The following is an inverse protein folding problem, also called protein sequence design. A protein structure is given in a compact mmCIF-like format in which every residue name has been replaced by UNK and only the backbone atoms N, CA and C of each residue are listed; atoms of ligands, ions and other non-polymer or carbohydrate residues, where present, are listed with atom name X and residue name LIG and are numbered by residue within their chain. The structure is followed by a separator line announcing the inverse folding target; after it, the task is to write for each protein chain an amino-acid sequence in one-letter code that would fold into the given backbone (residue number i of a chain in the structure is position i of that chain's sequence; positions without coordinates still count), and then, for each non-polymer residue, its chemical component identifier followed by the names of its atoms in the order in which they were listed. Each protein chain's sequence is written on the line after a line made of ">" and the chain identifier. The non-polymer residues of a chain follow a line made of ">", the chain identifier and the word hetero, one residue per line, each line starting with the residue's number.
data_IF_504882708671
#
_entry.id   IF_504882708671
#
_cell.length_a   1.000
_cell.length_b   1.000
_cell.length_c   1.000
_cell.angle_alpha   90.00
_cell.angle_beta   90.00
_cell.angle_gamma   90.00
#
_symmetry.space_group_name_H-M   'P 1'
#
loop_
_entity.id
_entity.type
_entity.pdbx_description
1 polymer ?
#
# COMPACT_ATOMS: atom_id res chain seq x y z
N UNK A 1 1.36 -9.39 -11.98
CA UNK A 1 0.77 -9.59 -11.13
C UNK A 1 -0.74 -8.83 -10.67
N UNK A 2 0.05 -6.98 -11.13
CA UNK A 2 -0.18 -6.01 -11.25
C UNK A 2 -0.22 -5.31 -12.56
N UNK A 3 -0.97 -5.34 -13.61
CA UNK A 3 -1.08 -3.96 -14.87
C UNK A 3 -1.31 -2.62 -14.77
N UNK A 4 -1.65 -2.04 -14.77
CA UNK A 4 -1.94 -0.81 -14.93
C UNK A 4 -1.12 -0.42 -16.73
N UNK A 5 -2.73 0.16 -17.13
CA UNK A 5 -2.62 0.78 -18.50
C UNK A 5 -2.64 2.49 -18.65
N UNK A 6 -2.20 2.93 -19.18
CA UNK A 6 -2.54 4.53 -19.55
C UNK A 6 -3.19 4.74 -18.47
N UNK A 7 -2.81 4.64 -17.28
CA UNK A 7 -4.01 5.24 -15.92
C UNK A 7 -3.65 7.13 -15.87
N UNK A 8 -4.91 7.51 -16.17
CA UNK A 8 -5.13 9.17 -16.00
C UNK A 8 -6.25 9.28 -14.83
N UNK A 9 -5.82 10.11 -14.17
CA UNK A 9 -6.83 10.71 -12.89
C UNK A 9 -6.64 12.43 -13.06
N UNK A 10 -7.62 13.03 -12.89
CA UNK A 10 -7.33 14.28 -12.29
C UNK A 10 -8.86 14.91 -11.48
N UNK A 11 -8.07 15.97 -10.76
CA UNK A 11 -9.13 15.78 -9.57
C UNK A 11 -9.48 18.41 -10.26
N UNK A 12 -11.20 17.76 -10.45
CA UNK A 12 -11.83 19.30 -11.05
C UNK A 12 -10.60 19.95 -12.59
N UNK A 13 -9.71 20.74 -12.38
CA UNK A 13 -9.40 21.07 -13.71
C UNK A 13 -7.82 20.31 -13.33
N UNK A 14 -7.37 19.95 -12.31
CA UNK A 14 -5.70 19.25 -12.68
C UNK A 14 -5.36 18.13 -12.69
N UNK A 15 -4.80 17.68 -13.62
CA UNK A 15 -4.35 16.42 -14.10
C UNK A 15 -3.55 16.09 -12.81
N UNK A 16 -3.57 14.63 -11.93
CA UNK A 16 -2.47 14.54 -10.87
C UNK A 16 -1.96 13.10 -11.57
N UNK A 17 -2.53 12.26 -12.71
CA UNK A 17 -1.82 11.30 -13.04
C UNK A 17 -1.74 10.96 -14.92
N UNK A 18 -0.94 11.42 -15.29
CA UNK A 18 -0.28 11.47 -16.81
C UNK A 18 -0.24 10.39 -17.72
N UNK A 19 -1.09 9.34 -17.41
CA UNK A 19 -0.93 8.36 -18.23
C UNK A 19 0.05 7.19 -17.95
N UNK A 20 -0.10 6.51 -16.64
CA UNK A 20 1.29 5.82 -16.02
C UNK A 20 0.51 4.43 -16.54
N UNK A 21 1.67 4.01 -17.26
CA UNK A 21 1.57 2.04 -17.06
C UNK A 21 2.96 1.65 -16.70
N UNK A 22 2.20 0.43 -15.80
CA UNK A 22 3.28 -0.04 -14.93
C UNK A 22 3.12 -1.51 -14.63
N UNK A 23 4.03 -2.45 -14.82
CA UNK A 23 3.52 -3.77 -14.38
C UNK A 23 4.59 -4.32 -13.22
N UNK A 24 3.90 -5.19 -12.86
CA UNK A 24 4.10 -5.97 -11.42
C UNK A 24 4.26 -7.36 -11.53
N UNK A 25 5.16 -8.02 -11.11
CA UNK A 25 4.75 -9.21 -10.39
C UNK A 25 4.90 -10.05 -9.28
N UNK A 26 4.03 -11.54 -9.46
CA UNK A 26 3.94 -11.93 -7.74
C UNK A 26 5.00 -12.22 -7.02
N UNK A 27 5.06 -11.64 -5.97
CA UNK A 27 6.09 -11.59 -4.92
C UNK A 27 6.99 -10.71 -4.93
N UNK A 28 7.11 -9.77 -6.14
CA UNK A 28 7.58 -8.22 -6.46
C UNK A 28 7.93 -7.81 -5.30
N UNK A 29 8.68 -6.88 -4.58
CA UNK A 29 8.25 -6.06 -3.82
C UNK A 29 8.72 -4.36 -4.47
N UNK A 30 7.71 -3.69 -4.98
CA UNK A 30 8.06 -2.23 -5.66
C UNK A 30 7.90 -1.48 -4.62
N UNK A 31 9.11 -0.59 -4.57
CA UNK A 31 8.79 0.79 -3.95
C UNK A 31 8.83 2.59 -4.71
N UNK A 32 7.40 3.23 -4.40
CA UNK A 32 7.93 4.67 -5.27
C UNK A 32 8.12 5.23 -4.68
N UNK A 33 9.28 5.96 -4.93
CA UNK A 33 9.66 7.72 -4.32
C UNK A 33 9.39 8.68 -5.05
N UNK A 34 9.60 10.05 -4.54
CA UNK A 34 9.65 11.34 -5.87
C UNK A 34 8.63 12.17 -4.61
N UNK A 35 9.36 13.31 -4.44
CA UNK A 35 8.74 14.41 -4.38
C UNK A 35 7.33 14.68 -3.58
N UNK A 36 6.69 15.51 -2.53
CA UNK A 36 5.50 15.48 -2.16
C UNK A 36 4.59 15.81 -3.35
N UNK A 37 3.27 15.88 -3.17
CA UNK A 37 2.05 16.36 -4.08
C UNK A 37 2.48 15.93 -5.33
N UNK A 38 3.24 14.76 -5.62
CA UNK A 38 3.55 13.85 -7.38
C UNK A 38 2.22 13.14 -7.83
N UNK A 39 1.61 12.64 -6.69
CA UNK A 39 0.48 11.66 -7.49
C UNK A 39 1.00 10.49 -6.75
N UNK A 40 1.97 10.10 -6.30
CA UNK A 40 1.86 8.82 -5.12
C UNK A 40 1.08 8.19 -4.35
N UNK A 41 0.58 9.09 -3.77
CA UNK A 41 -0.59 8.19 -2.51
C UNK A 41 -1.78 8.51 -3.88
N UNK A 42 -2.05 8.99 -4.51
CA UNK A 42 -3.64 9.18 -5.61
C UNK A 42 -3.53 8.16 -6.51
N UNK A 43 -2.22 7.22 -6.87
CA UNK A 43 -1.89 6.46 -7.36
C UNK A 43 -2.48 5.26 -7.08
N UNK A 44 -1.97 4.68 -5.41
CA UNK A 44 -2.29 4.07 -4.89
C UNK A 44 -3.40 3.65 -4.23
N UNK A 45 -4.67 4.83 -4.51
CA UNK A 45 -5.42 4.90 -4.38
C UNK A 45 -6.44 4.54 -5.23
N UNK A 46 -6.43 4.62 -6.74
CA UNK A 46 -6.80 4.15 -7.90
C UNK A 46 -6.54 2.78 -7.90
N UNK A 47 -5.34 2.15 -7.22
CA UNK A 47 -5.48 0.77 -7.58
C UNK A 47 -6.00 -0.07 -6.89
N UNK A 48 -6.40 0.62 -5.38
CA UNK A 48 -7.52 0.09 -4.78
C UNK A 48 -8.60 0.48 -4.42
N UNK A 49 -9.05 1.41 -5.57
CA UNK A 49 -10.53 1.78 -6.01
C UNK A 49 -11.34 2.47 -4.58
N UNK A 50 -10.40 3.31 -4.27
CA UNK A 50 -10.58 4.37 -3.17
C UNK A 50 -11.32 5.33 -4.06
N UNK A 51 -10.24 5.68 -5.56
CA UNK A 51 -10.32 6.68 -6.49
C UNK A 51 -10.95 6.10 -7.36
N UNK A 52 -11.64 6.64 -8.50
CA UNK A 52 -11.94 6.64 -9.39
C UNK A 52 -10.65 6.56 -10.75
N UNK A 53 -10.53 5.77 -11.53
CA UNK A 53 -9.32 6.43 -12.73
C UNK A 53 -10.58 7.39 -13.60
N UNK A 54 -9.47 8.65 -14.20
CA UNK A 54 -10.45 8.51 -15.65
C UNK A 54 -10.43 8.12 -16.67
N UNK A 55 -9.15 7.77 -17.14
CA UNK A 55 -8.82 6.64 -18.22
C UNK A 55 -8.13 5.85 -17.91
N UNK A 56 -7.92 4.80 -18.78
CA UNK A 56 -7.04 3.91 -18.88
C UNK A 56 -7.26 2.31 -17.76
N UNK A 57 -6.67 2.01 -17.21
CA UNK A 57 -6.94 0.60 -17.06
C UNK A 57 -6.22 -0.14 -15.82
N UNK A 58 -6.87 -0.93 -15.00
CA UNK A 58 -6.09 -1.74 -14.06
C UNK A 58 -6.58 -2.62 -13.78
N UNK A 59 -5.27 -3.88 -13.75
CA UNK A 59 -5.43 -4.95 -13.58
C UNK A 59 -4.76 -5.72 -11.99
N UNK A 60 -5.40 -6.40 -11.12
CA UNK A 60 -4.77 -6.81 -9.55
C UNK A 60 -5.69 -8.63 -10.22
N UNK A 61 -4.46 -9.65 -9.79
CA UNK A 61 -4.56 -11.02 -9.88
C UNK A 61 -6.10 -11.16 -10.76
N UNK A 62 -5.88 -10.74 -12.28
CA UNK A 62 -6.92 -11.16 -13.08
C UNK A 62 -7.97 -10.56 -12.92
N UNK A 63 -8.51 -9.50 -11.80
CA UNK A 63 -9.32 -8.84 -11.93
C UNK A 63 -9.30 -7.12 -12.79
N UNK A 64 -9.83 -7.18 -13.62
CA UNK A 64 -9.33 -5.53 -14.42
C UNK A 64 -10.60 -4.85 -14.35
N UNK A 65 -10.54 -3.47 -13.85
CA UNK A 65 -10.84 -2.53 -14.07
C UNK A 65 -11.23 -1.51 -14.62
N UNK A 66 -11.91 -0.65 -15.63
CA UNK A 66 -11.97 0.32 -16.51
C UNK A 66 -12.75 1.68 -16.11
N UNK A 67 -12.54 2.94 -16.92
CA UNK A 67 -13.70 3.27 -17.01
C UNK A 67 -14.29 3.48 -17.46
N UNK A 68 -15.60 3.26 -17.01
CA UNK A 68 -16.87 2.94 -18.54
C UNK A 68 -17.42 4.62 -18.67
N UNK A 69 -17.00 5.31 -18.92
CA UNK A 69 -17.81 6.67 -19.03
C UNK A 69 -19.32 6.93 -18.33
N UNK A 70 -19.23 7.25 -17.01
CA UNK A 70 -19.60 7.61 -16.23
C UNK A 70 -20.89 7.04 -15.50
N UNK A 71 -21.35 5.75 -16.29
CA UNK A 71 -21.95 4.93 -16.11
C UNK A 71 -21.67 3.36 -15.41
N UNK A 72 -21.34 3.33 -14.38
CA UNK A 72 -20.72 2.12 -13.93
C UNK A 72 -22.20 1.33 -13.46
N UNK A 73 -22.03 -0.09 -14.63
CA UNK A 73 -22.76 -1.10 -14.12
C UNK A 73 -22.79 -1.90 -12.99
N UNK A 74 -23.77 -2.70 -12.41
CA UNK A 74 -23.84 -3.52 -11.38
C UNK A 74 -22.76 -4.43 -11.73
N UNK A 75 -22.47 -5.07 -12.76
CA UNK A 75 -20.79 -5.94 -12.78
C UNK A 75 -19.78 -4.72 -12.32
N UNK A 76 -19.44 -3.32 -12.78
CA UNK A 76 -18.62 -2.62 -12.70
C UNK A 76 -17.98 -2.74 -10.99
N UNK A 77 -19.44 -2.55 -10.25
CA UNK A 77 -19.00 -2.53 -9.31
C UNK A 77 -18.59 -3.63 -8.23
N UNK A 78 -19.26 -4.58 -8.74
CA UNK A 78 -18.94 -5.86 -8.38
C UNK A 78 -17.06 -5.78 -8.24
N UNK A 79 -16.73 -5.37 -9.69
CA UNK A 79 -15.03 -5.95 -9.90
C UNK A 79 -14.66 -5.19 -9.14
N UNK A 80 -15.52 -3.92 -8.87
CA UNK A 80 -14.11 -2.82 -7.96
C UNK A 80 -14.67 -3.58 -6.65
N UNK A 81 -15.48 -4.10 -5.86
CA UNK A 81 -15.61 -4.68 -5.06
C UNK A 81 -13.97 -6.17 -5.16
N UNK A 82 -14.68 -7.00 -6.07
CA UNK A 82 -13.68 -7.99 -5.84
C UNK A 82 -12.28 -7.78 -6.02
N UNK A 83 -11.84 -6.58 -6.86
CA UNK A 83 -10.36 -5.94 -6.56
C UNK A 83 -9.81 -5.19 -5.28
N UNK A 84 -11.01 -4.78 -4.56
CA UNK A 84 -10.53 -4.23 -3.14
C UNK A 84 -10.23 -5.37 -2.02
N UNK A 85 -10.90 -6.68 -2.33
CA UNK A 85 -10.65 -7.61 -1.87
C UNK A 85 -9.17 -8.59 -1.78
N UNK A 86 -8.61 -7.84 -2.96
CA UNK A 86 -7.45 -8.80 -3.21
C UNK A 86 -6.52 -7.76 -3.35
N UNK A 87 -6.36 -6.45 -3.00
CA UNK A 87 -5.16 -5.28 -2.66
C UNK A 87 -5.85 -4.44 -1.50
N UNK A 88 -4.79 -5.17 -0.19
CA UNK A 88 -4.88 -4.94 0.77
C UNK A 88 -4.40 -3.31 0.97
N UNK A 89 -4.58 -2.14 1.57
CA UNK A 89 -3.78 -1.05 2.04
C UNK A 89 -3.42 -0.54 3.38
N UNK A 90 -2.42 -0.36 3.60
CA UNK A 90 -1.95 0.61 5.18
C UNK A 90 -1.39 2.05 4.60
N UNK A 91 -2.68 2.82 5.60
CA UNK A 91 -2.32 4.53 5.08
C UNK A 91 -1.58 4.83 6.10
N UNK A 92 -1.17 5.95 5.83
CA UNK A 92 -0.46 6.54 7.02
C UNK A 92 -0.66 7.18 8.12
N UNK A 93 -2.04 7.20 8.25
CA UNK A 93 -3.41 7.70 9.31
C UNK A 93 -3.39 6.08 9.67
N UNK A 94 -3.24 5.34 10.84
CA UNK A 94 -3.27 4.02 11.64
C UNK A 94 -5.31 3.71 10.78
N UNK A 95 -6.24 4.74 10.39
CA UNK A 95 -7.29 4.39 10.39
C UNK A 95 -8.15 3.32 11.42
N UNK A 96 -7.82 2.95 11.75
CA UNK A 96 -8.33 2.02 13.19
C UNK A 96 -9.79 2.23 13.71
N UNK A 97 -10.21 1.57 14.02
CA UNK A 97 -12.10 1.80 14.71
C UNK A 97 -12.00 1.96 15.75
N UNK A 98 -12.00 3.28 16.22
CA UNK A 98 -11.39 3.49 18.09
C UNK A 98 -12.52 3.36 18.93
N UNK A 99 -13.64 2.75 18.49
CA UNK A 99 -14.61 1.62 19.58
C UNK A 99 -14.33 0.40 19.22
N UNK A 100 -14.03 0.07 18.53
CA UNK A 100 -13.16 -1.53 18.50
C UNK A 100 -12.15 -2.10 19.13
N UNK A 101 -11.90 -3.32 19.70
CA UNK A 101 -11.00 -4.06 20.04
C UNK A 101 -9.92 -4.07 19.34
N UNK A 102 -8.50 -4.53 19.27
CA UNK A 102 -7.45 -4.78 18.10
C UNK A 102 -7.91 -6.06 17.76
N UNK A 103 -8.49 -7.09 18.51
CA UNK A 103 -9.25 -8.48 17.78
C UNK A 103 -10.32 -7.86 16.57
N UNK A 104 -11.38 -6.94 17.11
CA UNK A 104 -12.13 -6.70 16.65
C UNK A 104 -12.16 -6.04 15.05
N UNK A 105 -11.27 -4.98 15.25
CA UNK A 105 -10.17 -4.25 14.32
C UNK A 105 -10.36 -5.06 13.26
N UNK A 106 -9.61 -6.32 13.45
CA UNK A 106 -8.75 -7.44 12.52
C UNK A 106 -10.02 -8.36 11.85
N UNK A 107 -10.85 -8.47 12.62
CA UNK A 107 -11.89 -9.63 12.73
C UNK A 107 -13.13 -9.05 11.45
N UNK A 108 -13.42 -8.03 11.91
CA UNK A 108 -14.89 -6.98 11.38
C UNK A 108 -14.78 -7.43 9.96
N UNK A 109 -14.30 -7.32 9.22
CA UNK A 109 -13.66 -7.25 7.73
C UNK A 109 -14.01 -8.67 6.96
N UNK A 110 -13.55 -9.59 7.71
CA UNK A 110 -13.36 -11.32 7.65
C UNK A 110 -14.74 -11.54 7.71
N UNK A 111 -15.25 -11.21 8.86
CA UNK A 111 -16.50 -11.75 8.84
C UNK A 111 -17.75 -11.09 8.58
N UNK A 112 -17.41 -9.75 8.06
CA UNK A 112 -18.67 -9.33 7.35
C UNK A 112 -18.76 -9.24 5.90
N UNK A 113 -17.34 -9.04 5.23
CA UNK A 113 -16.95 -8.95 3.68
C UNK A 113 -17.13 -10.79 3.56
N UNK A 114 -16.00 -11.61 4.08
CA UNK A 114 -16.20 -12.83 3.02
C UNK A 114 -16.90 -13.60 4.00
N UNK A 115 -17.62 -12.98 5.02
CA UNK A 115 -18.49 -14.49 6.02
C UNK A 115 -17.89 -15.34 6.61
N UNK A 116 -16.27 -14.92 7.16
CA UNK A 116 -15.71 -15.90 7.78
C UNK A 116 -16.08 -16.28 9.17
N UNK A 117 -16.34 -17.18 9.63
CA UNK A 117 -17.41 -18.10 11.03
C UNK A 117 -16.31 -17.16 11.96
N UNK A 118 -16.87 -16.56 13.03
CA UNK A 118 -16.13 -15.87 14.16
C UNK A 118 -15.05 -16.74 14.70
N UNK A 119 -15.19 -17.95 15.08
CA UNK A 119 -14.23 -18.92 15.21
C UNK A 119 -13.12 -18.47 14.84
N UNK A 120 -13.03 -18.61 13.59
CA UNK A 120 -11.90 -18.71 12.34
C UNK A 120 -11.58 -17.22 12.27
N UNK A 121 -12.12 -16.64 12.07
CA UNK A 121 -11.76 -15.54 12.78
C UNK A 121 -11.01 -14.64 13.61
N UNK A 122 -11.63 -15.00 14.85
CA UNK A 122 -10.68 -14.63 15.89
C UNK A 122 -9.33 -15.69 16.04
N UNK A 123 -9.39 -16.75 15.77
CA UNK A 123 -8.23 -17.61 15.22
C UNK A 123 -6.54 -16.93 14.41
N UNK A 124 -7.12 -16.61 13.31
CA UNK A 124 -6.75 -16.16 12.73
C UNK A 124 -6.22 -14.70 12.49
N UNK A 125 -6.95 -13.73 13.37
CA UNK A 125 -6.70 -12.69 14.15
C UNK A 125 -5.38 -12.57 14.71
N UNK A 126 -5.82 -13.87 16.04
CA UNK A 126 -4.26 -14.36 17.22
C UNK A 126 -3.17 -14.36 16.46
N UNK A 127 -3.06 -15.17 15.92
CA UNK A 127 -2.23 -15.58 14.34
C UNK A 127 -1.29 -14.49 13.99
N UNK A 128 -2.07 -13.60 13.02
CA UNK A 128 -1.38 -12.20 12.94
C UNK A 128 -1.17 -11.31 13.85
N UNK A 129 -2.00 -11.30 15.07
CA UNK A 129 -1.35 -10.32 16.08
C UNK A 129 0.40 -10.94 16.77
N UNK A 130 0.40 -12.53 17.00
CA UNK A 130 1.66 -13.16 16.92
C UNK A 130 2.71 -12.68 16.09
N UNK A 131 2.07 -12.67 14.63
CA UNK A 131 3.09 -12.37 13.46
C UNK A 131 3.54 -10.71 13.53
N UNK A 132 2.54 -9.98 13.92
CA UNK A 132 3.14 -8.40 14.10
C UNK A 132 3.57 -8.18 15.60
N UNK A 133 3.70 -9.07 16.46
CA UNK A 133 4.47 -9.14 17.84
C UNK A 133 3.74 -8.12 18.79
N UNK A 134 1.83 -8.63 18.32
CA UNK A 134 1.00 -8.26 19.19
C UNK A 134 0.37 -8.77 20.26
N UNK A 135 0.71 -10.06 20.25
CA UNK A 135 -0.21 -11.25 21.01
C UNK A 135 -1.12 -11.04 21.90
N UNK A 136 -0.28 -9.96 23.02
CA UNK A 136 -1.26 -9.59 24.18
C UNK A 136 -1.85 -8.81 23.67
N UNK A 137 -2.12 -8.20 23.03
CA UNK A 137 -2.67 -6.64 22.88
C UNK A 137 -4.05 -7.31 22.29
N UNK A 138 -4.61 -7.89 22.16
CA UNK A 138 -6.29 -8.20 21.36
C UNK A 138 -7.63 -7.36 21.99
N UNK A 139 -7.49 -7.88 23.49
CA UNK A 139 -8.20 -6.70 24.14
C UNK A 139 -8.15 -5.28 24.36
N UNK A 140 -7.21 -4.52 23.76
CA UNK A 140 -6.73 -3.39 23.83
C UNK A 140 -7.53 -2.87 22.77
N UNK A 141 -7.69 -1.35 23.41
CA UNK A 141 -8.46 -0.27 22.25
C UNK A 141 -7.11 0.78 21.28
N UNK A 142 -7.60 1.12 20.48
CA UNK A 142 -6.56 1.95 19.54
C UNK A 142 -6.16 2.90 20.72
N UNK A 143 -6.77 3.99 21.52
CA UNK A 143 -6.32 4.44 22.17
C UNK A 143 -5.46 4.40 23.27
N UNK A 144 -5.16 3.06 23.67
CA UNK A 144 -3.83 2.57 24.18
C UNK A 144 -2.98 1.83 24.11
N UNK A 145 -2.91 2.23 22.64
CA UNK A 145 -1.71 1.15 22.20
C UNK A 145 -0.55 2.87 21.55
N UNK A 146 0.57 3.13 21.33
CA UNK A 146 1.86 3.68 20.32
C UNK A 146 1.52 3.88 19.07
N UNK A 147 1.58 4.33 18.55
CA UNK A 147 1.48 4.89 17.30
C UNK A 147 2.17 3.58 16.31
N UNK A 148 3.49 3.14 16.54
CA UNK A 148 3.81 1.80 15.82
C UNK A 148 3.18 0.82 16.19
N UNK A 149 2.37 0.71 17.09
CA UNK A 149 1.84 -0.45 17.87
C UNK A 149 0.27 -0.18 16.98
N UNK A 150 -0.44 0.78 16.51
CA UNK A 150 -1.34 1.18 15.55
C UNK A 150 -1.05 0.70 14.46
N UNK A 151 -0.48 1.19 14.01
CA UNK A 151 0.22 0.74 12.58
C UNK A 151 0.56 -0.98 12.22
N UNK A 152 1.16 -1.16 13.11
CA UNK A 152 1.25 -2.59 13.05
C UNK A 152 -0.07 -3.36 13.27
N UNK A 153 -0.93 -3.25 14.28
CA UNK A 153 -2.51 -3.13 14.02
C UNK A 153 -3.16 -3.29 12.69
N UNK A 154 -3.11 -2.04 12.39
CA UNK A 154 -3.11 -1.60 10.89
C UNK A 154 -3.06 -2.64 9.66
N UNK A 155 -1.32 -2.95 9.51
CA UNK A 155 -0.93 -4.09 8.56
C UNK A 155 -1.48 -5.82 9.13
N UNK A 156 -1.75 -5.98 10.40
CA UNK A 156 -2.63 -7.32 10.42
C UNK A 156 -3.94 -7.09 10.18
N UNK A 157 -4.68 -5.72 10.39
CA UNK A 157 -6.30 -5.73 9.76
C UNK A 157 -5.84 -5.90 8.19
N UNK A 158 -4.84 -5.74 7.42
CA UNK A 158 -5.30 -5.59 5.84
C UNK A 158 -5.04 -7.19 5.48
N UNK A 159 -3.72 -7.34 6.59
CA UNK A 159 -3.60 -9.14 6.06
C UNK A 159 -4.75 -10.43 6.20
N UNK A 160 -5.75 -9.78 7.42
CA UNK A 160 -6.95 -10.30 7.79
C UNK A 160 -7.72 -11.38 6.41
N UNK A 161 -7.70 -10.16 5.76
CA UNK A 161 -8.23 -10.43 4.35
C UNK A 161 -7.74 -11.12 3.37
N UNK A 162 -6.86 -11.83 3.48
CA UNK A 162 -5.66 -12.39 2.53
C UNK A 162 -5.39 -11.57 1.10
N UNK A 163 -5.00 -10.59 0.95
CA UNK A 163 -4.66 -9.93 -0.31
C UNK A 163 -3.85 -10.61 -0.83
N UNK A 164 -4.03 -10.57 -2.50
CA UNK A 164 -3.01 -11.06 -3.49
C UNK A 164 -2.06 -9.98 -3.23
N UNK A 165 -2.48 -8.60 -2.85
CA UNK A 165 -1.27 -7.47 -3.02
C UNK A 165 -1.42 -6.59 -2.07
N UNK A 166 -0.61 -5.76 -1.03
CA UNK A 166 -0.29 -5.36 -0.26
C UNK A 166 0.29 -3.67 -0.42
N UNK A 167 -0.85 -2.73 -0.41
CA UNK A 167 0.02 -1.15 -0.47
C UNK A 167 0.10 -0.52 0.53
N UNK A 168 0.98 0.24 0.21
CA UNK A 168 1.29 0.86 1.68
C UNK A 168 1.72 2.55 1.25
N UNK A 169 1.01 3.64 2.20
CA UNK A 169 1.18 4.86 1.71
C UNK A 169 1.61 5.15 2.76
N UNK A 170 3.03 5.56 2.61
CA UNK A 170 4.21 6.23 3.35
C UNK A 170 3.87 5.83 5.09
N UNK A 171 4.04 4.56 5.55
CA UNK A 171 3.41 4.01 6.65
C UNK A 171 3.89 4.10 8.17
N UNK A 172 5.00 5.00 7.62
CA UNK A 172 6.28 5.29 9.09
C UNK A 172 5.82 7.02 9.33
N UNK A 173 5.36 7.79 7.67
CA UNK A 173 5.80 9.57 8.13
C UNK A 173 4.60 9.59 9.49
N UNK A 174 3.78 9.32 10.02
CA UNK A 174 3.24 9.50 11.30
C UNK A 174 3.85 9.50 12.38
N UNK A 175 5.02 8.55 12.40
CA UNK A 175 5.60 7.79 13.46
C UNK A 175 7.10 8.58 13.83
N UNK A 176 7.33 8.48 15.16
CA UNK A 176 8.98 9.13 16.15
C UNK A 176 9.22 8.01 15.39
N UNK A 177 10.58 8.57 15.02
CA UNK A 177 12.04 7.71 14.67
C UNK A 177 12.26 6.48 15.36
N UNK A 178 11.90 6.21 16.85
CA UNK A 178 12.18 4.74 17.65
C UNK A 178 11.01 3.66 17.39
N UNK A 179 9.68 4.21 17.02
CA UNK A 179 8.87 3.84 16.62
C UNK A 179 8.47 3.20 15.11
N UNK A 180 9.74 3.25 14.04
CA UNK A 180 9.83 3.52 12.58
C UNK A 180 10.03 1.81 12.49
N UNK A 181 11.09 1.81 13.13
CA UNK A 181 12.20 0.07 12.77
C UNK A 181 11.07 -0.96 13.22
N UNK A 182 9.77 -1.18 14.11
CA UNK A 182 9.50 -1.65 14.41
C UNK A 182 8.28 -2.28 13.18
N UNK A 183 7.71 -0.99 12.90
CA UNK A 183 6.69 -1.37 11.42
C UNK A 183 7.49 -1.71 9.88
N UNK A 184 8.83 -1.21 10.35
CA UNK A 184 9.42 -1.66 8.84
C UNK A 184 9.92 -3.10 9.32
N UNK A 185 10.31 -3.57 10.35
CA UNK A 185 11.16 -5.04 10.66
C UNK A 185 9.42 -6.01 10.17
N UNK A 186 8.25 -5.52 10.32
CA UNK A 186 6.89 -6.08 10.28
C UNK A 186 7.15 -5.90 8.56
N UNK A 187 7.33 -5.57 8.03
CA UNK A 187 7.03 -5.15 6.56
C UNK A 187 8.80 -6.17 5.50
N UNK A 188 9.71 -5.93 6.39
CA UNK A 188 10.67 -6.93 5.73
C UNK A 188 10.07 -8.40 5.72
N UNK A 189 9.57 -8.70 7.27
CA UNK A 189 9.37 -9.93 6.64
C UNK A 189 7.93 -10.61 6.14
N UNK A 190 7.63 -9.44 5.77
CA UNK A 190 6.34 -9.72 4.83
C UNK A 190 7.34 -9.37 3.03
N UNK A 191 8.02 -9.08 3.04
CA UNK A 191 8.66 -9.47 1.80
C UNK A 191 9.70 -10.67 1.71
N UNK A 192 10.49 -11.11 2.92
CA UNK A 192 10.78 -12.08 2.33
C UNK A 192 10.15 -13.26 2.86
N UNK A 193 8.90 -13.06 3.26
CA UNK A 193 7.85 -14.24 2.94
C UNK A 193 7.45 -14.41 1.67
N UNK A 194 7.58 -13.37 0.36
CA UNK A 194 7.53 -13.21 -0.86
C UNK A 194 5.77 -12.60 -1.20
N UNK A 195 5.16 -11.67 0.02
CA UNK A 195 4.13 -10.98 -0.20
C UNK A 195 4.63 -10.22 -1.41
N UNK A 196 3.35 -9.52 -2.37
CA UNK A 196 3.73 -8.80 -3.03
C UNK A 196 3.04 -7.38 -2.54
N UNK A 197 4.09 -6.62 -2.58
CA UNK A 197 3.81 -5.35 -2.15
C UNK A 197 4.41 -4.13 -3.09
N UNK A 198 3.27 -2.99 -2.69
CA UNK A 198 3.77 -1.73 -3.33
C UNK A 198 3.69 -0.61 -2.14
N UNK A 199 4.99 -0.15 -2.41
CA UNK A 199 4.76 0.87 -0.94
C UNK A 199 5.98 1.72 -1.23
N UNK A 200 4.78 3.13 -0.73
CA UNK A 200 5.07 4.45 -1.30
C UNK A 200 6.03 5.06 0.19
N UNK A 201 6.72 5.44 0.00
CA UNK A 201 7.64 5.72 1.37
C UNK A 201 9.22 6.94 1.29
N UNK A 202 9.02 7.49 2.18
CA UNK A 202 10.57 8.42 2.29
C UNK A 202 11.44 7.54 3.12
N UNK A 203 11.40 6.65 3.64
CA UNK A 203 12.67 5.77 3.87
C UNK A 203 12.87 4.77 3.30
N UNK A 204 14.86 6.03 2.67
CA UNK A 204 15.28 5.56 1.88
C UNK A 204 16.35 4.33 2.10
N UNK A 205 16.50 3.95 3.39
CA UNK A 205 16.99 2.49 3.94
C UNK A 205 16.44 1.34 3.36
N UNK A 206 15.22 1.10 3.52
CA UNK A 206 14.30 0.64 3.30
C UNK A 206 13.90 0.12 1.90
N UNK A 207 13.54 1.15 1.23
CA UNK A 207 13.77 0.97 -0.59
C UNK A 207 15.03 0.70 -0.68
N UNK A 208 15.96 0.86 -0.10
CA UNK A 208 17.33 0.37 -0.69
C UNK A 208 17.72 -0.92 -0.36
N UNK A 209 17.39 -1.54 0.78
CA UNK A 209 17.29 -3.31 1.18
C UNK A 209 16.63 -3.90 0.66
N UNK A 210 15.24 -3.55 0.93
CA UNK A 210 13.91 -4.22 0.42
C UNK A 210 13.48 -4.39 -0.81
N UNK A 211 13.87 -3.34 -1.35
CA UNK A 211 13.09 -3.61 -2.86
C UNK A 211 13.40 -4.22 -3.99
N UNK A 212 12.81 -4.82 -4.92
CA UNK A 212 13.57 -5.62 -6.06
C UNK A 212 13.25 -4.56 -7.28
N UNK A 213 12.59 -3.12 -7.00
CA UNK A 213 13.10 -2.23 -8.29
C UNK A 213 12.09 -1.05 -7.63
N UNK A 214 12.47 0.31 -7.92
CA UNK A 214 12.16 1.38 -7.56
C UNK A 214 11.41 2.10 -8.56
N UNK A 215 10.53 2.89 -8.32
CA UNK A 215 10.26 3.69 -9.48
C UNK A 215 10.30 5.30 -8.70
N UNK A 216 10.55 6.48 -9.84
CA UNK A 216 10.60 7.78 -8.76
C UNK A 216 9.51 8.07 -9.97
N UNK A 217 8.62 8.72 -9.38
CA UNK A 217 7.42 9.70 -9.14
C UNK A 217 7.67 11.14 -9.79
N UNK A 218 7.59 11.70 -10.28
CA UNK A 218 7.71 13.56 -10.76
C UNK A 218 6.76 14.11 -11.55
N UNK A 219 5.94 14.52 -11.19
CA UNK A 219 4.82 15.33 -11.58
C UNK A 219 3.95 14.48 -12.49
N UNK A 220 3.41 13.43 -11.64
CA UNK A 220 2.20 12.47 -12.13
C UNK A 220 2.89 11.44 -13.30
N UNK A 221 4.15 11.18 -13.70
CA UNK A 221 4.65 10.35 -14.09
C UNK A 221 5.49 9.55 -13.33
N UNK A 222 5.83 8.10 -13.70
CA UNK A 222 7.03 7.14 -13.93
C UNK A 222 8.21 8.18 -14.20
N UNK A 223 8.93 9.03 -13.74
CA UNK A 223 10.29 9.36 -14.61
C UNK A 223 11.61 8.54 -14.67
N UNK A 224 11.64 7.64 -13.73
CA UNK A 224 12.79 7.06 -13.84
C UNK A 224 12.18 5.24 -12.98
N UNK A 225 12.72 4.05 -13.31
CA UNK A 225 12.62 3.28 -12.79
C UNK A 225 13.59 2.07 -12.93
N UNK A 226 14.15 1.14 -12.33
CA UNK A 226 15.24 0.17 -11.61
C UNK A 226 15.17 -0.46 -10.87
N UNK A 227 16.08 -1.11 -10.60
CA UNK A 227 16.77 -1.79 -9.11
C UNK A 227 17.19 -1.08 -8.56
N UNK A 228 17.60 -0.97 -7.08
CA UNK A 228 18.01 -0.13 -6.19
C UNK A 228 19.19 0.43 -6.53
N UNK A 229 19.96 -0.49 -6.49
CA UNK A 229 21.59 -0.08 -7.25
C UNK A 229 21.17 0.98 -8.20
N UNK A 230 21.02 0.43 -8.59
CA UNK A 230 20.75 2.01 -10.41
C UNK A 230 20.48 2.74 -9.89
N UNK A 231 19.45 3.12 -9.42
CA UNK A 231 18.91 4.23 -8.70
C UNK A 231 19.20 5.41 -7.89
N UNK A 232 20.06 4.46 -6.61
CA UNK A 232 20.59 4.81 -5.72
C UNK A 232 21.58 5.69 -5.92
N UNK A 233 22.63 4.94 -6.74
CA UNK A 233 24.20 4.99 -7.44
C UNK A 233 24.52 5.51 -8.29
N UNK A 234 23.75 5.43 -9.68
CA UNK A 234 24.08 5.54 -11.04
C UNK A 234 22.27 6.23 -11.66
N UNK A 235 21.97 7.39 -11.58
CA UNK A 235 20.31 7.70 -11.36
C UNK A 235 20.64 8.29 -12.93
N UNK A 236 20.05 7.94 -14.07
CA UNK A 236 20.07 8.05 -15.22
C UNK A 236 19.27 9.56 -15.52
N UNK A 237 17.91 10.22 -14.85
CA UNK A 237 17.38 11.15 -15.10
C UNK A 237 18.10 12.60 -14.14
N UNK A 238 18.46 13.48 -14.62
CA UNK A 238 18.56 14.41 -13.48
C UNK A 238 17.81 14.90 -12.55
N UNK A 239 16.22 14.63 -13.08
CA UNK A 239 15.16 14.91 -11.78
C UNK A 239 15.35 14.06 -10.29
N UNK A 240 16.21 12.79 -11.02
CA UNK A 240 16.11 11.78 -9.75
C UNK A 240 17.22 11.96 -8.99
N UNK A 241 18.12 12.45 -9.80
CA UNK A 241 19.67 12.90 -8.83
C UNK A 241 19.40 14.18 -8.23
N UNK A 242 18.85 15.14 -8.40
CA UNK A 242 18.28 16.02 -7.98
C UNK A 242 17.65 16.06 -6.31
N UNK A 243 16.89 14.99 -6.72
CA UNK A 243 15.78 14.29 -5.47
C UNK A 243 16.61 13.58 -4.68
N UNK A 244 17.51 12.53 -5.19
CA UNK A 244 18.03 12.19 -4.20
C UNK A 244 19.56 12.49 -3.10
N UNK A 245 20.12 13.89 -3.90
CA UNK A 245 21.02 14.96 -3.16
C UNK A 245 20.40 15.15 -2.45
N UNK A 246 18.58 15.62 -2.24
CA UNK A 246 17.96 16.51 -1.24
C UNK A 246 17.54 15.17 0.26
N UNK A 247 17.36 14.11 -0.48
CA UNK A 247 16.78 12.94 0.44
C UNK A 247 17.84 12.21 1.32
N UNK A 248 18.75 11.85 0.44
CA UNK A 248 19.98 10.93 1.13
C UNK A 248 21.24 11.71 1.88
N UNK A 249 21.19 11.33 3.08
CA UNK A 249 22.64 12.39 3.95
C UNK A 249 23.92 12.10 3.34
N UNK A 250 24.71 13.23 3.05
CA UNK A 250 25.85 13.49 2.26
C UNK A 250 26.92 12.90 3.42
#
# INVERSE_FOLDING_TARGET
>A
MITVEKLVKSYSHQCVLHGIDMEQQKGEAVVIIGPSGCGKTTFLRCLNQMETLDSGRITIAGITVENNNNQATRADREKQRQLRMRAGMVFQSFNLFPHFTVLRNITEAPMTVKRTPRGEAEQQARELLTKVGLAEKADFYPSQLSGGQQQRVAIARALAMQPDVMLFDEPTSALDPELRDEVLNVMRRLVEEGMTMLVVTHEMGFAREMADRILFFDQGRIAEEGPPEEIFTQPKQERTREFLRKVLPQ
#
